data_IF_955547071100
#
_entry.id   IF_955547071100
#
_cell.length_a   1.000
_cell.length_b   1.000
_cell.length_c   1.000
_cell.angle_alpha   90.00
_cell.angle_beta   90.00
_cell.angle_gamma   90.00
#
_symmetry.space_group_name_H-M   'P 1'
#
loop_
_entity.id
_entity.type
_entity.pdbx_description
1 polymer ?
#
# COMPACT_ATOMS: atom_id res chain seq x y z
N UNK A 1 2.99 -1.21 9.41
CA UNK A 1 1.89 -1.36 8.50
C UNK A 1 1.59 -2.64 8.02
N UNK A 2 0.24 -3.14 7.85
CA UNK A 2 -0.12 -4.86 7.64
C UNK A 2 -1.38 -5.05 6.62
N UNK A 3 -0.82 -5.99 5.60
CA UNK A 3 -2.09 -6.38 4.68
C UNK A 3 -3.18 -7.14 5.50
N UNK A 4 -4.17 -6.39 5.68
CA UNK A 4 -5.36 -6.87 5.97
C UNK A 4 -5.83 -7.91 5.29
N UNK A 5 -7.00 -8.93 5.87
CA UNK A 5 -7.30 -9.58 4.48
C UNK A 5 -8.72 -10.09 4.69
N UNK A 6 -9.27 -10.77 3.62
CA UNK A 6 -10.83 -10.56 4.04
C UNK A 6 -10.87 -12.18 4.95
N UNK A 7 -12.10 -12.42 5.20
CA UNK A 7 -12.19 -13.85 6.21
C UNK A 7 -12.45 -14.78 5.02
N UNK A 8 -12.70 -14.77 3.97
CA UNK A 8 -12.19 -15.86 3.20
C UNK A 8 -10.90 -16.05 2.62
N UNK A 9 -10.28 -15.20 3.10
CA UNK A 9 -8.20 -15.75 2.91
C UNK A 9 -7.73 -16.49 3.90
N UNK A 10 -7.09 -17.02 4.00
CA UNK A 10 -5.93 -17.61 4.66
C UNK A 10 -5.29 -16.70 5.89
N UNK A 11 -4.66 -17.12 6.12
CA UNK A 11 -4.23 -16.13 7.59
C UNK A 11 -3.03 -15.47 7.10
N UNK A 12 -2.40 -14.26 7.33
CA UNK A 12 -1.17 -13.28 7.25
C UNK A 12 -0.61 -13.09 8.20
N UNK A 13 -0.64 -13.87 9.66
CA UNK A 13 0.42 -13.98 10.86
C UNK A 13 -0.33 -12.78 11.16
N UNK A 14 0.42 -12.71 12.61
CA UNK A 14 0.66 -11.64 13.47
C UNK A 14 0.95 -10.60 13.29
N UNK A 15 0.24 -9.19 13.84
CA UNK A 15 0.96 -7.84 13.67
C UNK A 15 2.54 -7.89 14.35
N UNK A 16 3.73 -7.42 13.21
CA UNK A 16 5.01 -6.92 13.30
C UNK A 16 4.82 -5.71 13.98
N UNK A 17 5.86 -5.50 14.83
CA UNK A 17 6.74 -4.32 15.39
C UNK A 17 6.75 -3.35 13.99
N UNK A 18 7.97 -2.11 14.41
CA UNK A 18 8.28 -1.22 13.43
C UNK A 18 9.25 -1.85 12.73
N UNK A 19 9.89 -2.74 13.42
CA UNK A 19 11.45 -3.70 12.60
C UNK A 19 10.95 -4.64 11.72
N UNK A 20 9.42 -5.07 12.02
CA UNK A 20 8.89 -6.25 11.15
C UNK A 20 9.70 -7.99 11.16
N UNK A 21 10.14 -7.41 12.17
CA UNK A 21 11.26 -9.26 12.76
C UNK A 21 10.40 -9.67 13.71
N UNK A 22 10.12 -8.75 15.09
CA UNK A 22 9.55 -9.10 16.24
C UNK A 22 7.85 -8.40 15.99
N UNK A 23 7.13 -8.63 17.39
CA UNK A 23 5.78 -8.58 17.48
C UNK A 23 5.81 -7.23 18.57
N UNK A 24 4.96 -6.39 18.52
CA UNK A 24 4.28 -5.40 19.44
C UNK A 24 4.50 -6.07 20.84
N UNK A 25 4.87 -5.28 21.91
CA UNK A 25 4.85 -5.62 23.01
C UNK A 25 3.66 -4.32 23.88
N UNK A 26 3.22 -5.23 24.91
CA UNK A 26 2.35 -4.24 26.09
C UNK A 26 2.59 -4.36 27.17
N UNK A 27 2.75 -4.16 28.14
CA UNK A 27 3.41 -3.86 29.40
C UNK A 27 2.29 -2.93 30.39
N UNK A 28 1.89 -3.42 31.25
CA UNK A 28 1.26 -2.81 32.73
C UNK A 28 2.48 -1.95 33.91
N UNK A 29 2.76 -1.20 33.74
CA UNK A 29 3.70 -0.38 34.47
C UNK A 29 2.78 0.10 35.79
N UNK A 30 3.07 -0.41 36.98
CA UNK A 30 2.74 0.12 38.70
C UNK A 30 1.91 -0.74 39.06
N UNK A 31 1.77 -2.00 38.55
CA UNK A 31 0.81 -3.05 39.29
C UNK A 31 1.51 -4.41 38.47
N UNK A 32 1.54 -5.15 40.14
CA UNK A 32 2.09 -6.26 39.65
C UNK A 32 1.73 -7.36 40.65
N UNK A 33 0.57 -7.40 41.51
CA UNK A 33 0.38 -7.79 42.34
C UNK A 33 -0.25 -9.11 41.97
N UNK A 34 -1.13 -9.33 40.75
CA UNK A 34 -1.83 -10.73 40.56
C UNK A 34 -1.88 -10.58 38.74
N UNK A 35 -1.96 -11.77 37.86
CA UNK A 35 -2.47 -11.71 36.75
C UNK A 35 -4.07 -10.67 36.64
N UNK A 36 -3.60 -9.76 35.34
CA UNK A 36 -4.97 -8.84 34.74
C UNK A 36 -4.84 -8.98 33.05
N UNK A 37 -5.94 -9.42 33.06
CA UNK A 37 -6.63 -9.13 31.42
C UNK A 37 -6.43 -8.42 30.72
N UNK A 38 -5.72 -8.43 29.65
CA UNK A 38 -5.26 -7.29 28.92
C UNK A 38 -6.35 -7.57 27.57
N UNK A 39 -7.57 -6.47 27.34
CA UNK A 39 -8.06 -6.57 26.53
C UNK A 39 -7.64 -6.31 25.06
N UNK A 40 -7.37 -6.36 23.60
CA UNK A 40 -7.06 -6.15 22.41
C UNK A 40 -8.03 -5.85 21.19
N UNK A 41 -8.52 -4.73 21.00
CA UNK A 41 -9.16 -4.32 19.51
C UNK A 41 -8.85 -3.76 18.55
N UNK A 42 -9.60 -3.58 17.50
CA UNK A 42 -8.97 -2.75 16.62
C UNK A 42 -9.72 -1.73 16.47
N UNK A 43 -8.97 -0.23 16.66
CA UNK A 43 -9.27 1.20 16.44
C UNK A 43 -9.16 1.78 15.69
N UNK A 44 -10.09 2.81 15.30
CA UNK A 44 -9.92 3.84 14.43
C UNK A 44 -8.53 4.69 14.70
N UNK A 45 -8.52 5.35 13.48
CA UNK A 45 -7.12 6.49 13.74
C UNK A 45 -6.88 7.59 14.02
N UNK A 46 -8.14 7.98 13.82
CA UNK A 46 -8.94 9.35 14.13
C UNK A 46 -9.49 9.54 15.06
N UNK A 47 -10.41 8.77 15.44
CA UNK A 47 -11.33 8.51 16.73
C UNK A 47 -11.01 7.74 18.20
N UNK A 48 -9.98 7.98 18.64
CA UNK A 48 -9.13 7.35 19.45
C UNK A 48 -10.19 6.65 20.70
N UNK A 49 -9.82 5.70 20.74
CA UNK A 49 -10.80 4.73 22.04
C UNK A 49 -11.77 4.04 21.10
N UNK A 50 -12.25 4.40 19.86
CA UNK A 50 -13.86 3.74 19.00
C UNK A 50 -13.02 2.98 18.10
N UNK A 51 -14.50 1.82 17.90
CA UNK A 51 -13.78 0.71 17.25
C UNK A 51 -13.88 0.88 15.54
N UNK A 52 -13.19 0.35 14.54
CA UNK A 52 -12.75 0.56 13.53
C UNK A 52 -14.32 -0.50 12.88
N UNK A 53 -14.64 0.41 11.98
CA UNK A 53 -16.03 -0.33 11.53
C UNK A 53 -15.77 -1.51 10.39
N UNK A 54 -14.48 -1.10 9.64
CA UNK A 54 -13.90 -2.24 8.28
C UNK A 54 -13.05 -3.12 8.91
N UNK A 55 -12.83 -3.28 9.54
CA UNK A 55 -11.32 -3.93 10.36
C UNK A 55 -11.47 -4.06 12.10
N UNK A 56 -11.28 -5.91 11.98
CA UNK A 56 -11.52 -6.48 13.06
C UNK A 56 -10.18 -7.39 13.66
N UNK A 57 -10.18 -7.10 15.00
CA UNK A 57 -9.08 -8.01 15.52
C UNK A 57 -9.25 -9.69 15.00
N UNK A 58 -8.68 -10.25 14.56
CA UNK A 58 -8.41 -11.58 14.19
C UNK A 58 -7.55 -12.27 15.14
N UNK A 59 -7.95 -13.74 16.07
CA UNK A 59 -7.07 -14.59 16.79
C UNK A 59 -5.87 -15.00 16.01
N UNK A 60 -5.12 -14.95 15.85
CA UNK A 60 -3.53 -15.93 15.10
C UNK A 60 -3.41 -16.97 16.70
N UNK A 61 -3.37 -18.15 15.72
CA UNK A 61 -2.48 -19.12 17.05
C UNK A 61 -2.17 -19.93 16.04
N UNK A 62 -0.79 -20.22 16.93
CA UNK A 62 0.44 -20.75 16.77
C UNK A 62 1.04 -21.50 17.51
N UNK A 63 1.97 -22.33 17.47
CA UNK A 63 2.55 -23.48 18.44
C UNK A 63 2.88 -22.98 19.56
N UNK A 64 3.48 -21.80 19.80
CA UNK A 64 4.52 -21.33 20.57
C UNK A 64 3.49 -19.61 20.89
N UNK A 65 2.64 -19.39 20.39
CA UNK A 65 2.00 -18.27 20.03
C UNK A 65 1.67 -17.76 21.53
N UNK A 66 1.43 -16.67 21.66
CA UNK A 66 0.98 -16.13 23.49
C UNK A 66 -0.64 -16.44 23.43
N UNK A 67 -1.17 -17.08 24.83
CA UNK A 67 -2.32 -17.45 24.68
C UNK A 67 -3.46 -16.37 24.79
N UNK A 68 -4.80 -16.78 24.06
CA UNK A 68 -5.53 -15.78 23.93
C UNK A 68 -6.90 -16.09 23.50
N UNK A 69 -8.23 -15.66 24.16
CA UNK A 69 -9.38 -15.65 23.82
C UNK A 69 -10.23 -14.61 22.92
N UNK A 70 -10.96 -14.88 22.51
CA UNK A 70 -11.72 -13.99 21.30
C UNK A 70 -13.03 -13.77 21.34
N UNK A 71 -13.77 -12.14 21.99
CA UNK A 71 -14.97 -12.32 22.57
C UNK A 71 -15.85 -11.16 21.38
N UNK A 72 -16.76 -11.25 21.23
CA UNK A 72 -17.59 -10.34 20.75
C UNK A 72 -18.36 -8.90 21.33
N UNK A 73 -17.95 -8.02 21.49
CA UNK A 73 -18.56 -7.11 22.26
C UNK A 73 -19.38 -6.13 21.54
N UNK A 74 -20.37 -5.83 21.06
CA UNK A 74 -20.92 -4.76 19.85
C UNK A 74 -20.73 -4.89 18.72
N UNK A 75 -20.49 -6.28 18.18
CA UNK A 75 -19.98 -6.43 17.00
C UNK A 75 -18.54 -6.15 16.88
N UNK A 76 -17.86 -5.74 17.41
CA UNK A 76 -16.50 -5.66 17.86
C UNK A 76 -16.03 -6.83 18.55
N UNK A 77 -14.66 -7.42 17.49
CA UNK A 77 -14.04 -8.86 18.40
C UNK A 77 -12.75 -8.36 19.40
N UNK A 78 -13.05 -8.35 20.24
CA UNK A 78 -11.81 -8.57 21.07
C UNK A 78 -11.47 -9.23 21.49
N UNK A 79 -10.02 -9.34 21.03
CA UNK A 79 -9.01 -10.32 22.32
C UNK A 79 -8.43 -10.03 23.14
N UNK A 80 -8.48 -11.24 24.16
CA UNK A 80 -8.08 -11.17 25.76
C UNK A 80 -6.65 -11.83 25.79
N UNK A 81 -5.77 -11.27 26.04
CA UNK A 81 -4.56 -12.04 26.82
C UNK A 81 -4.40 -11.58 27.97
N UNK A 82 -3.45 -12.24 28.72
CA UNK A 82 -2.96 -12.13 30.53
C UNK A 82 -1.59 -11.66 30.58
N UNK A 83 -1.45 -10.51 31.36
CA UNK A 83 -0.36 -10.11 31.62
C UNK A 83 0.00 -10.36 33.58
N UNK A 84 1.01 -11.09 33.42
CA UNK A 84 1.59 -11.85 34.80
C UNK A 84 3.01 -11.37 35.49
N UNK A 85 3.18 -11.12 36.72
CA UNK A 85 3.92 -11.09 37.62
C UNK A 85 5.04 -11.37 37.28
N UNK A 86 5.07 -12.34 36.99
CA UNK A 86 6.51 -13.80 36.60
C UNK A 86 6.75 -13.49 35.17
N UNK A 87 6.15 -12.40 34.63
CA UNK A 87 7.07 -11.96 33.15
C UNK A 87 6.59 -10.48 33.04
N UNK A 88 6.95 -10.03 34.29
CA UNK A 88 6.89 -8.50 34.28
C UNK A 88 5.71 -7.47 33.55
N UNK A 89 4.66 -8.30 33.69
CA UNK A 89 3.15 -7.60 33.43
C UNK A 89 3.51 -7.26 32.07
N UNK A 90 4.57 -7.89 31.25
CA UNK A 90 4.66 -8.17 29.51
C UNK A 90 4.01 -8.90 28.51
N UNK A 91 3.16 -8.64 27.90
CA UNK A 91 3.06 -9.54 26.88
C UNK A 91 3.31 -9.07 25.28
N UNK A 92 3.57 -10.08 25.04
CA UNK A 92 3.83 -10.31 23.70
C UNK A 92 2.54 -10.12 22.36
N UNK A 93 2.87 -9.48 21.87
CA UNK A 93 1.40 -9.40 20.59
C UNK A 93 1.36 -10.47 19.37
N UNK A 94 2.12 -11.56 19.38
CA UNK A 94 1.71 -12.39 18.50
C UNK A 94 0.89 -13.22 18.25
N UNK A 95 -0.29 -13.17 18.83
CA UNK A 95 -1.42 -13.34 18.42
C UNK A 95 -2.96 -12.80 17.74
N UNK A 96 -2.25 -11.97 17.66
CA UNK A 96 -3.20 -10.71 17.05
C UNK A 96 -3.32 -10.15 15.34
N UNK A 97 -4.01 -10.79 14.74
CA UNK A 97 -4.07 -9.60 13.32
C UNK A 97 -5.34 -9.19 12.84
N UNK A 98 -4.97 -8.42 11.49
CA UNK A 98 -6.14 -7.77 11.18
C UNK A 98 -6.93 -8.46 10.19
N UNK A 99 -8.16 -8.71 10.28
CA UNK A 99 -9.63 -8.97 9.00
C UNK A 99 -9.88 -7.35 8.52
N UNK A 100 -10.43 -7.58 7.34
CA UNK A 100 -10.61 -6.87 6.88
C UNK A 100 -12.56 -7.16 6.33
N UNK A 101 -13.82 -6.74 7.01
CA UNK A 101 -15.18 -6.64 6.57
C UNK A 101 -15.38 -6.31 5.39
N UNK A 102 -16.57 -6.96 4.54
CA UNK A 102 -16.89 -6.88 3.35
C UNK A 102 -17.98 -5.58 3.68
N UNK A 103 -17.67 -4.60 2.64
CA UNK A 103 -18.87 -3.50 2.86
C UNK A 103 -20.46 -3.57 3.47
N UNK A 104 -20.58 -4.58 2.78
CA UNK A 104 -22.03 -5.19 2.82
C UNK A 104 -22.44 -5.58 4.14
N UNK A 105 -21.57 -5.67 4.71
CA UNK A 105 -21.35 -6.37 6.64
C UNK A 105 -21.35 -5.26 7.38
N UNK A 106 -20.60 -4.03 7.12
CA UNK A 106 -20.19 -2.98 7.69
C UNK A 106 -21.65 -2.31 7.47
N UNK A 107 -22.43 -2.09 6.25
CA UNK A 107 -22.98 -1.59 6.44
C UNK A 107 -24.55 -1.73 7.23
N UNK A 108 -24.88 -3.08 7.37
CA UNK A 108 -25.76 -4.14 8.24
C UNK A 108 -25.66 -3.57 9.39
N UNK A 109 -24.06 -3.70 9.93
CA UNK A 109 -23.86 -3.40 11.04
C UNK A 109 -24.09 -1.50 11.64
N UNK A 110 -23.66 -0.75 10.39
CA UNK A 110 -24.15 0.23 10.82
C UNK A 110 -25.38 0.79 11.04
N UNK A 111 -26.18 -0.02 10.68
CA UNK A 111 -27.75 -0.11 10.06
C UNK A 111 -28.41 -0.32 11.39
N UNK A 112 -27.67 -1.90 12.16
CA UNK A 112 -28.54 -1.79 13.42
C UNK A 112 -27.54 -0.87 14.50
N UNK A 113 -26.90 -0.41 14.09
CA UNK A 113 -26.20 1.08 15.88
C UNK A 113 -27.18 1.86 15.13
N UNK A 114 -27.68 2.61 14.14
CA UNK A 114 -28.70 3.37 13.64
C UNK A 114 -30.24 2.92 14.63
N UNK A 115 -30.22 2.08 14.33
CA UNK A 115 -31.38 1.41 14.96
C UNK A 115 -31.50 1.52 16.74
N UNK A 116 -30.53 1.53 17.04
CA UNK A 116 -30.34 1.71 18.27
C UNK A 116 -30.76 3.16 18.75
N UNK A 117 -30.18 4.47 17.69
CA UNK A 117 -30.11 5.61 18.22
C UNK A 117 -31.05 6.18 17.98
N UNK A 118 -32.53 6.34 18.09
CA UNK A 118 -33.51 7.35 17.67
C UNK A 118 -33.05 8.80 17.87
N UNK A 119 -33.06 9.21 16.56
CA UNK A 119 -32.55 10.65 16.66
C UNK A 119 -31.29 10.84 15.73
N UNK A 120 -31.62 11.75 14.51
CA UNK A 120 -31.35 12.92 13.86
C UNK A 120 -30.23 12.41 12.34
N UNK A 121 -31.30 13.08 11.38
CA UNK A 121 -30.36 13.23 10.13
C UNK A 121 -29.43 13.44 9.61
N UNK A 122 -28.53 12.45 9.22
CA UNK A 122 -27.89 12.68 8.08
C UNK A 122 -27.40 11.46 7.29
N UNK A 123 -27.97 11.90 5.87
CA UNK A 123 -27.47 11.29 4.96
C UNK A 123 -26.68 11.36 4.36
N UNK A 124 -25.44 11.39 4.62
CA UNK A 124 -24.10 11.89 4.28
C UNK A 124 -22.76 11.29 4.50
N UNK A 125 -22.80 10.54 5.74
CA UNK A 125 -22.00 9.60 6.61
C UNK A 125 -21.38 8.31 6.45
N UNK A 126 -21.78 7.84 4.84
CA UNK A 126 -20.96 6.47 4.19
C UNK A 126 -19.11 6.70 3.88
N UNK A 127 -19.28 7.99 3.79
CA UNK A 127 -17.51 8.46 2.65
C UNK A 127 -16.76 8.71 4.05
N UNK A 128 -16.89 9.66 4.77
CA UNK A 128 -15.93 9.95 5.73
C UNK A 128 -15.48 9.27 6.78
N UNK A 129 -15.56 7.86 6.81
CA UNK A 129 -15.76 7.06 7.76
C UNK A 129 -14.48 5.72 7.02
N UNK A 130 -13.96 5.87 6.06
CA UNK A 130 -13.45 4.96 5.06
C UNK A 130 -11.95 5.36 5.35
N UNK A 131 -11.23 4.99 6.61
CA UNK A 131 -10.39 5.13 7.05
C UNK A 131 -9.29 3.49 6.41
N UNK A 132 -8.39 3.31 5.69
CA UNK A 132 -7.12 2.33 5.33
C UNK A 132 -6.32 2.30 6.57
N UNK A 133 -6.39 3.45 7.52
CA UNK A 133 -5.57 2.99 8.98
C UNK A 133 -6.62 3.05 10.13
N UNK A 134 -5.51 2.00 10.70
CA UNK A 134 -6.25 1.41 12.16
C UNK A 134 -5.20 1.73 13.18
N UNK A 135 -5.36 1.52 14.99
CA UNK A 135 -4.44 1.67 15.77
C UNK A 135 -5.14 -0.14 16.63
N UNK A 136 -4.34 -0.77 17.10
CA UNK A 136 -4.32 -1.30 18.23
C UNK A 136 -4.93 -0.51 19.74
N UNK A 137 -6.19 -0.99 20.14
CA UNK A 137 -6.38 -0.22 21.25
C UNK A 137 -6.13 -1.31 22.88
N UNK A 138 -5.81 -1.66 23.37
CA UNK A 138 -5.41 -1.73 24.78
C UNK A 138 -6.02 -1.77 25.56
N UNK A 139 -6.63 -1.99 26.40
CA UNK A 139 -7.33 -1.75 27.55
C UNK A 139 -7.61 -2.64 28.95
N UNK A 140 -7.17 -2.68 30.08
CA UNK A 140 -7.20 -3.21 31.09
C UNK A 140 -7.88 -2.72 32.77
N UNK A 141 -8.71 -3.64 32.95
CA UNK A 141 -9.25 -3.15 34.49
C UNK A 141 -8.16 -3.58 35.84
N UNK A 142 -7.95 -2.67 36.53
CA UNK A 142 -7.12 -3.36 37.61
C UNK A 142 -8.11 -3.73 38.63
N UNK A 143 -7.68 -5.07 38.62
CA UNK A 143 -8.22 -5.47 40.31
C UNK A 143 -8.18 -4.75 41.48
N UNK A 144 -7.63 -3.99 41.94
CA UNK A 144 -7.49 -3.32 43.33
C UNK A 144 -8.33 -1.76 43.08
N UNK A 145 -8.56 -0.89 42.06
CA UNK A 145 -8.79 0.46 41.96
C UNK A 145 -10.03 0.52 41.28
N UNK A 146 -10.44 -1.38 40.55
CA UNK A 146 -11.00 -0.95 39.17
C UNK A 146 -11.29 -0.09 38.24
N UNK A 147 -10.06 0.74 38.19
CA UNK A 147 -9.86 1.73 37.60
C UNK A 147 -9.70 0.83 35.86
N UNK A 148 -9.82 1.73 34.51
CA UNK A 148 -9.64 1.15 33.26
C UNK A 148 -8.44 1.51 32.89
N UNK A 149 -7.03 1.46 32.62
CA UNK A 149 -6.38 1.88 32.03
C UNK A 149 -6.59 1.81 30.20
N UNK A 150 -6.60 2.30 29.91
CA UNK A 150 -6.49 2.03 28.04
C UNK A 150 -5.31 3.10 27.59
N UNK A 151 -4.50 2.03 26.50
CA UNK A 151 -3.78 2.85 25.64
C UNK A 151 -3.18 2.71 23.94
N UNK A 152 -3.21 3.49 23.44
CA UNK A 152 -3.22 3.37 21.48
C UNK A 152 -2.05 3.14 21.03
N UNK A 153 -1.81 2.40 20.10
CA UNK A 153 -0.56 2.18 19.16
C UNK A 153 -0.76 3.56 18.42
N UNK A 154 0.52 3.33 17.87
CA UNK A 154 0.85 4.36 16.35
C UNK A 154 -0.21 3.67 15.16
N UNK A 155 -0.41 4.47 14.42
CA UNK A 155 -1.23 4.28 12.87
C UNK A 155 -0.57 2.64 12.40
N UNK A 156 -1.50 2.10 12.16
CA UNK A 156 -0.96 0.30 10.87
C UNK A 156 -1.99 1.02 9.74
N UNK A 157 -1.30 0.94 8.73
CA UNK A 157 -1.64 1.14 7.12
C UNK A 157 -1.81 -0.37 6.86
N UNK A 158 -3.48 -0.39 6.77
CA UNK A 158 -4.02 -1.90 6.56
C UNK A 158 -4.37 -2.22 4.71
N UNK A 159 -3.80 -1.57 3.82
CA UNK A 159 -3.76 -1.48 2.32
C UNK A 159 -2.29 -1.89 2.14
N UNK A 160 -2.45 -2.70 1.15
CA UNK A 160 -1.04 -3.10 0.08
C UNK A 160 -0.19 -1.79 -0.28
N UNK A 161 0.88 -1.60 0.46
CA UNK A 161 1.45 -0.23 -0.20
C UNK A 161 1.76 -0.52 -1.52
N UNK A 162 1.62 0.54 -2.09
CA UNK A 162 1.79 1.00 -3.70
C UNK A 162 3.30 0.49 -4.40
N UNK A 163 3.30 -0.47 -4.82
CA UNK A 163 4.65 -0.74 -5.56
C UNK A 163 5.49 0.42 -6.08
N UNK A 164 7.11 0.14 -6.61
CA UNK A 164 7.57 1.31 -7.03
C UNK A 164 7.18 1.10 -8.75
N UNK A 165 7.03 2.03 -9.38
CA UNK A 165 6.57 2.35 -10.71
C UNK A 165 7.55 1.27 -11.69
N UNK A 166 7.58 0.35 -12.31
CA UNK A 166 8.10 -0.54 -13.09
C UNK A 166 8.22 -0.35 -14.60
N UNK A 167 9.32 -0.10 -15.51
CA UNK A 167 8.70 -0.38 -16.90
C UNK A 167 9.15 -1.46 -17.48
N UNK A 168 8.53 -2.68 -17.74
CA UNK A 168 8.95 -3.60 -18.56
C UNK A 168 8.98 -3.89 -19.69
N UNK A 169 8.27 -2.77 -20.60
CA UNK A 169 8.81 -2.97 -22.03
C UNK A 169 8.31 -0.93 -22.50
N UNK A 170 9.04 -0.68 -23.52
CA UNK A 170 8.85 0.37 -24.16
C UNK A 170 8.72 0.55 -25.60
N UNK A 171 7.98 0.74 -26.54
CA UNK A 171 7.82 1.14 -27.92
C UNK A 171 9.27 1.79 -28.28
N UNK A 172 9.63 1.33 -29.89
CA UNK A 172 10.94 1.75 -30.36
C UNK A 172 10.73 3.06 -31.64
N UNK A 173 10.48 4.30 -30.67
CA UNK A 173 10.73 5.26 -31.23
C UNK A 173 11.28 6.53 -30.78
N UNK A 174 12.51 7.12 -31.66
CA UNK A 174 12.99 7.86 -30.97
C UNK A 174 13.19 9.62 -31.23
N UNK A 175 12.02 9.85 -32.42
CA UNK A 175 11.25 11.24 -33.02
C UNK A 175 10.54 11.74 -31.86
N UNK A 176 10.68 12.97 -31.54
CA UNK A 176 9.52 14.24 -30.84
C UNK A 176 8.47 13.87 -31.77
N UNK A 177 7.53 14.06 -30.99
CA UNK A 177 5.82 14.34 -31.23
C UNK A 177 4.97 12.89 -31.57
N UNK A 178 6.11 11.57 -31.92
CA UNK A 178 5.46 10.37 -31.57
C UNK A 178 5.06 9.57 -30.35
N UNK A 179 3.87 8.62 -30.73
CA UNK A 179 3.27 8.03 -29.19
C UNK A 179 4.42 7.08 -28.57
N UNK A 180 4.49 7.35 -27.35
CA UNK A 180 5.59 6.11 -26.87
C UNK A 180 4.62 5.50 -25.89
N UNK A 181 4.62 4.13 -26.19
CA UNK A 181 3.66 3.37 -25.82
C UNK A 181 4.52 2.07 -24.19
N UNK A 182 4.10 2.50 -23.01
CA UNK A 182 5.21 1.75 -21.98
C UNK A 182 4.20 0.87 -21.29
N UNK A 183 4.74 -0.44 -21.55
CA UNK A 183 3.71 -1.68 -20.59
C UNK A 183 4.79 -1.58 -18.87
N UNK A 184 4.32 -1.84 -18.06
CA UNK A 184 4.51 -1.95 -16.56
C UNK A 184 3.73 -2.05 -15.50
N UNK A 185 4.77 -1.39 -14.49
CA UNK A 185 3.29 -1.99 -12.77
C UNK A 185 3.24 -0.65 -12.18
N UNK A 186 2.09 -0.83 -11.42
CA UNK A 186 2.17 0.38 -10.32
C UNK A 186 2.07 1.57 -11.14
N UNK A 187 1.47 2.42 -11.87
CA UNK A 187 1.07 3.71 -12.49
C UNK A 187 0.04 3.85 -12.41
N UNK A 188 -0.24 5.12 -11.09
CA UNK A 188 -1.39 5.57 -10.41
C UNK A 188 -2.25 6.64 -11.58
N UNK A 189 -2.76 7.37 -11.60
CA UNK A 189 -3.37 8.37 -11.73
C UNK A 189 -2.63 9.98 -11.86
N UNK A 190 -1.62 9.89 -11.28
CA UNK A 190 -0.72 10.86 -10.66
C UNK A 190 0.72 10.29 -12.01
N UNK A 191 0.69 9.58 -12.50
CA UNK A 191 1.68 9.01 -13.40
C UNK A 191 2.09 10.18 -14.11
N UNK A 192 3.50 10.27 -14.16
CA UNK A 192 4.25 10.82 -15.20
C UNK A 192 5.43 9.82 -15.88
N UNK A 193 6.00 10.59 -16.93
CA UNK A 193 6.94 10.04 -17.92
C UNK A 193 8.20 11.31 -18.26
N UNK A 194 9.86 10.77 -17.22
CA UNK A 194 10.23 11.98 -16.98
C UNK A 194 11.50 11.31 -17.68
N UNK A 195 12.08 12.58 -18.67
CA UNK A 195 13.04 12.46 -19.80
C UNK A 195 13.91 13.19 -18.75
N UNK A 196 15.50 12.90 -18.30
CA UNK A 196 16.71 13.76 -18.24
C UNK A 196 18.07 13.22 -18.61
N UNK A 197 18.78 13.99 -19.11
CA UNK A 197 19.87 14.02 -19.55
C UNK A 197 20.69 15.34 -18.68
N UNK A 198 21.62 15.89 -18.31
CA UNK A 198 22.80 16.43 -17.95
C UNK A 198 22.36 17.12 -16.65
N UNK A 199 21.70 18.57 -17.58
CA UNK A 199 21.25 19.71 -17.30
C UNK A 199 19.85 19.60 -18.29
N UNK A 200 19.08 19.00 -18.37
CA UNK A 200 18.14 19.02 -18.72
C UNK A 200 16.72 17.90 -18.18
N UNK A 201 15.56 18.68 -18.33
CA UNK A 201 14.45 17.58 -17.49
C UNK A 201 12.87 18.10 -18.16
N UNK A 202 12.47 16.69 -18.80
CA UNK A 202 11.11 17.18 -19.46
C UNK A 202 10.10 15.70 -18.44
N UNK A 203 8.96 16.11 -18.10
CA UNK A 203 8.18 15.51 -17.36
C UNK A 203 6.66 15.64 -18.44
N UNK A 204 6.28 14.94 -19.28
CA UNK A 204 4.91 14.77 -19.87
C UNK A 204 4.32 13.85 -19.03
N UNK A 205 2.77 14.15 -19.00
CA UNK A 205 1.53 13.73 -18.96
C UNK A 205 1.30 12.84 -19.72
N UNK A 206 1.08 11.27 -19.35
CA UNK A 206 0.18 10.52 -20.28
C UNK A 206 -0.99 10.61 -20.55
N UNK A 207 -1.58 10.58 -21.78
CA UNK A 207 -3.12 10.58 -22.11
C UNK A 207 -3.60 9.84 -20.87
N UNK A 208 -4.52 10.39 -20.47
CA UNK A 208 -5.45 9.80 -19.71
C UNK A 208 -6.64 8.68 -19.62
N UNK A 209 -7.04 8.77 -21.24
CA UNK A 209 -7.58 7.41 -21.73
C UNK A 209 -6.91 5.89 -21.97
N UNK A 210 -5.62 6.07 -21.94
CA UNK A 210 -4.45 4.90 -21.74
C UNK A 210 -3.45 4.61 -21.18
N UNK A 211 -3.97 5.46 -20.00
CA UNK A 211 -3.48 5.70 -18.40
C UNK A 211 -3.88 4.61 -17.69
N UNK A 212 -3.94 3.07 -17.58
CA UNK A 212 -3.85 1.97 -16.70
C UNK A 212 -2.61 1.65 -15.88
N UNK A 213 -2.85 1.01 -14.78
CA UNK A 213 -1.85 0.50 -14.12
C UNK A 213 -0.96 -0.67 -14.12
N UNK A 214 -1.19 -0.82 -15.49
CA UNK A 214 -0.08 -2.03 -15.83
C UNK A 214 0.46 -1.33 -17.61
N UNK A 215 0.16 0.02 -17.88
CA UNK A 215 0.46 0.40 -19.15
C UNK A 215 0.14 1.99 -19.09
N UNK A 216 0.80 2.44 -20.20
CA UNK A 216 0.07 4.04 -20.29
C UNK A 216 0.84 4.65 -21.89
N UNK A 217 0.09 5.85 -22.41
CA UNK A 217 0.69 6.40 -23.41
C UNK A 217 1.02 7.58 -23.28
N UNK A 218 1.94 8.39 -24.14
CA UNK A 218 2.33 9.27 -24.01
C UNK A 218 2.83 10.15 -25.59
N UNK A 219 3.26 11.41 -25.43
CA UNK A 219 3.58 11.59 -26.68
C UNK A 219 5.46 12.40 -26.52
N UNK A 220 6.14 11.69 -27.14
CA UNK A 220 7.71 12.10 -27.07
C UNK A 220 7.99 13.43 -26.84
N UNK A 221 8.45 14.23 -26.02
CA UNK A 221 8.88 14.98 -25.98
C UNK A 221 9.71 15.94 -27.25
N UNK A 222 9.96 16.90 -27.52
CA UNK A 222 10.94 17.56 -28.51
C UNK A 222 11.80 17.55 -27.37
N UNK A 223 13.41 16.93 -27.79
CA UNK A 223 14.14 17.90 -27.36
C UNK A 223 15.27 19.44 -27.09
N UNK A 224 14.87 20.26 -26.43
CA UNK A 224 15.00 21.48 -26.13
C UNK A 224 16.21 21.61 -24.88
N UNK A 225 16.89 21.04 -24.95
CA UNK A 225 18.26 21.17 -23.53
C UNK A 225 19.28 21.65 -24.72
N UNK A 226 20.35 21.48 -23.65
CA UNK A 226 21.60 22.89 -24.06
C UNK A 226 22.30 21.82 -24.84
N UNK A 227 21.96 20.52 -25.57
CA UNK A 227 23.49 19.85 -26.36
C UNK A 227 22.77 19.95 -27.95
N UNK A 228 23.86 20.83 -28.46
CA UNK A 228 23.66 20.97 -29.42
C UNK A 228 22.76 19.95 -30.76
N UNK A 229 21.89 20.76 -31.13
CA UNK A 229 20.65 19.64 -32.17
C UNK A 229 21.47 18.71 -33.55
N UNK A 230 22.93 19.47 -33.85
CA UNK A 230 23.85 19.15 -34.45
C UNK A 230 23.91 17.94 -34.27
N UNK A 231 24.23 17.18 -33.19
CA UNK A 231 24.43 15.83 -32.91
C UNK A 231 23.46 14.90 -33.18
N UNK A 232 23.54 13.53 -33.90
CA UNK A 232 23.11 12.82 -34.23
C UNK A 232 22.43 11.94 -33.65
N UNK A 233 22.40 11.98 -32.41
CA UNK A 233 22.00 11.28 -31.08
C UNK A 233 22.14 11.59 -30.14
N UNK A 234 21.35 12.09 -29.02
CA UNK A 234 21.28 12.38 -27.74
C UNK A 234 20.80 11.57 -26.92
N UNK A 235 21.73 10.75 -26.02
CA UNK A 235 21.02 9.88 -24.87
C UNK A 235 20.50 10.84 -23.56
N UNK A 236 19.55 10.13 -23.20
CA UNK A 236 18.69 10.43 -22.08
C UNK A 236 18.18 9.26 -21.07
N UNK A 237 17.85 9.62 -20.17
CA UNK A 237 17.47 8.41 -18.90
C UNK A 237 15.74 8.85 -19.45
N UNK A 238 14.98 7.49 -19.15
CA UNK A 238 13.72 7.65 -19.24
C UNK A 238 13.28 7.22 -17.89
N UNK A 239 12.32 7.77 -17.06
CA UNK A 239 11.42 7.33 -15.55
C UNK A 239 10.31 6.91 -15.56
N UNK A 240 9.41 6.13 -14.80
CA UNK A 240 7.90 6.70 -14.58
C UNK A 240 7.97 7.28 -13.12
N UNK A 241 7.57 8.32 -12.76
CA UNK A 241 7.28 9.11 -11.33
C UNK A 241 5.71 8.45 -10.86
N UNK A 242 5.22 7.96 -10.45
CA UNK A 242 3.99 7.46 -9.96
C UNK A 242 4.21 7.42 -8.55
N UNK A 243 2.90 7.71 -7.50
CA UNK A 243 2.95 7.95 -6.25
C UNK A 243 4.01 8.43 -5.13
N UNK A 244 4.87 9.75 -5.82
CA UNK A 244 5.78 9.92 -5.07
C UNK A 244 6.80 9.17 -5.53
N UNK A 245 7.18 7.46 -6.33
CA UNK A 245 8.25 7.06 -6.08
C UNK A 245 8.88 7.07 -8.11
N UNK A 246 10.37 6.76 -8.32
CA UNK A 246 10.55 6.55 -9.56
C UNK A 246 11.01 5.35 -9.89
N UNK A 247 10.62 4.44 -10.85
CA UNK A 247 11.35 3.59 -11.76
C UNK A 247 12.75 3.66 -11.50
N UNK A 248 13.21 2.59 -11.85
CA UNK A 248 14.78 2.74 -12.43
C UNK A 248 14.54 3.17 -14.13
N UNK A 249 15.54 4.32 -14.34
CA UNK A 249 15.99 4.58 -15.17
C UNK A 249 16.34 3.38 -16.91
N UNK A 250 15.43 4.19 -17.93
CA UNK A 250 15.82 3.05 -18.75
C UNK A 250 16.46 4.23 -19.82
N UNK A 251 17.54 4.25 -21.03
CA UNK A 251 18.00 4.43 -21.83
C UNK A 251 17.06 5.04 -22.87
N UNK A 252 17.08 6.27 -23.56
CA UNK A 252 16.35 6.61 -24.44
C UNK A 252 17.19 7.82 -25.11
N UNK A 253 17.43 7.32 -26.64
CA UNK A 253 17.90 8.05 -27.32
C UNK A 253 17.32 8.70 -27.95
N UNK A 254 17.33 10.48 -28.50
CA UNK A 254 16.91 11.01 -29.27
C UNK A 254 17.56 11.10 -31.12
N UNK A 255 16.84 10.71 -31.98
CA UNK A 255 17.33 10.71 -33.02
C UNK A 255 17.05 11.93 -33.67
N UNK A 256 17.93 12.37 -34.70
CA UNK A 256 17.23 13.33 -35.79
C UNK A 256 17.25 12.42 -37.15
N UNK A 257 16.29 13.04 -37.71
CA UNK A 257 15.33 12.37 -38.65
C UNK A 257 15.82 12.06 -40.30
N UNK A 258 17.34 12.33 -40.34
CA UNK A 258 18.23 12.32 -41.16
C UNK A 258 18.68 11.04 -41.00
N UNK A 259 18.47 10.56 -40.28
CA UNK A 259 19.53 9.30 -39.49
C UNK A 259 18.69 8.29 -39.61
N UNK A 260 17.35 8.21 -40.01
CA UNK A 260 16.61 6.87 -39.78
C UNK A 260 16.68 6.08 -41.07
N UNK A 261 16.82 6.51 -41.83
CA UNK A 261 17.33 5.60 -43.48
C UNK A 261 18.69 5.19 -43.22
N UNK A 262 19.63 5.07 -42.18
CA UNK A 262 20.86 4.60 -42.22
C UNK A 262 20.59 3.71 -41.23
N UNK A 263 20.06 3.23 -40.32
CA UNK A 263 19.46 2.52 -39.39
C UNK A 263 18.17 0.92 -39.83
N UNK A 264 17.46 2.05 -40.51
CA UNK A 264 16.64 0.81 -41.57
C UNK A 264 17.35 -0.04 -42.65
N UNK A 265 18.27 0.35 -43.20
CA UNK A 265 19.16 0.06 -44.07
C UNK A 265 20.36 -1.30 -43.64
N UNK A 266 20.55 -0.74 -41.88
CA UNK A 266 21.45 -1.93 -41.25
C UNK A 266 20.39 -3.62 -40.86
N UNK A 267 19.20 -2.57 -40.57
CA UNK A 267 18.51 -4.08 -40.05
C UNK A 267 18.07 -4.68 -41.69
N UNK A 268 17.33 -3.50 -42.34
CA UNK A 268 17.45 -4.80 -43.61
C UNK A 268 18.15 -5.65 -44.31
N UNK A 269 19.65 -5.55 -43.91
CA UNK A 269 20.95 -6.06 -44.35
C UNK A 269 20.66 -7.10 -43.58
N UNK A 270 20.93 -7.36 -42.02
CA UNK A 270 20.83 -8.40 -41.05
C UNK A 270 20.13 -9.27 -41.76
N UNK A 271 18.76 -9.44 -42.23
CA UNK A 271 17.87 -10.38 -42.48
C UNK A 271 18.25 -11.25 -43.85
N UNK A 272 19.52 -11.70 -44.17
CA UNK A 272 20.04 -12.28 -45.82
C UNK A 272 18.90 -13.48 -45.46
N UNK A 273 18.61 -13.11 -46.78
CA UNK A 273 17.65 -14.75 -47.13
C UNK A 273 18.63 -15.93 -46.79
N UNK A 274 17.85 -16.77 -46.32
CA UNK A 274 17.42 -18.19 -46.36
C UNK A 274 16.84 -18.71 -47.85
N UNK A 275 17.49 -19.04 -48.90
CA UNK A 275 16.54 -19.78 -49.54
C UNK A 275 17.09 -21.18 -49.24
N UNK A 276 15.83 -21.95 -48.69
CA UNK A 276 16.12 -23.56 -48.84
C UNK A 276 15.27 -23.89 -50.07
N UNK A 277 15.70 -24.27 -51.16
CA UNK A 277 15.47 -25.61 -52.24
C UNK A 277 15.39 -27.14 -51.44
N UNK A 278 14.53 -27.74 -51.86
CA UNK A 278 14.47 -29.43 -51.21
C UNK A 278 15.55 -29.89 -50.34
#
# INVERSE_FOLDING_TARGET
MYIARYMTEGSRGAIKDKTGLRHPIVKLCGYSKSCVQIQCFIGHDKQLGSSHLFYQASKISGKNSTRCKIKRVDGTSVIIMEASPHNDMQVTVDCVGILKERNVDVEQKLANLKNRTDGDDSDALPIKKRSPRCRLVFSAQIPDTNEILQVVSSPILCTQPLGTPEICKKSCHSKGGSELFIIGKNFLKDAKVVWKGRDWTKVVEPDKEYLHSTHLVCVIPSYDGPEPKTQNSIDVSLSIKSGGKYSDAHRFTFTNSESDYFYRSLLQNSFGRQEMCF
#
